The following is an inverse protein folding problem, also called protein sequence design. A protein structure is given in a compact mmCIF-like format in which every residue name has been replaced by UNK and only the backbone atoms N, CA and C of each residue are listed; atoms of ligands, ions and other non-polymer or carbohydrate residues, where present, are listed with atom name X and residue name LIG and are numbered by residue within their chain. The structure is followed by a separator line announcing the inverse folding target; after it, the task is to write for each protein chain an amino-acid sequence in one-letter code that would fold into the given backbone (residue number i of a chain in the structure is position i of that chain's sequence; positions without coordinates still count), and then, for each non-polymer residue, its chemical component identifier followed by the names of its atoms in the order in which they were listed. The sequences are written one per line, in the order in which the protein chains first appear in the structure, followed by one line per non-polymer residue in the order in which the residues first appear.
data_IF_825055811617
#
_entry.id   IF_825055811617
#
_cell.length_a   1.000
_cell.length_b   1.000
_cell.length_c   1.000
_cell.angle_alpha   90.00
_cell.angle_beta   90.00
_cell.angle_gamma   90.00
#
_symmetry.space_group_name_H-M   'P 1'
#
loop_
_entity.id
_entity.type
_entity.pdbx_description
1 polymer ?
#
# COMPACT_ATOMS: atom_id res chain seq x y z
N UNK A 1 4.81 -13.59 -17.08
CA UNK A 1 4.32 -11.83 -16.92
C UNK A 1 4.66 -11.36 -18.31
N UNK A 2 3.60 -10.50 -18.21
CA UNK A 2 3.59 -10.10 -19.79
C UNK A 2 4.34 -8.33 -19.24
N UNK A 3 4.88 -7.91 -20.63
CA UNK A 3 6.09 -6.88 -20.33
C UNK A 3 5.43 -5.58 -19.38
N UNK A 4 4.01 -5.15 -19.73
CA UNK A 4 3.33 -4.25 -19.53
C UNK A 4 3.16 -4.60 -17.73
N UNK A 5 2.86 -5.70 -17.01
CA UNK A 5 2.42 -6.35 -15.73
C UNK A 5 4.14 -6.11 -14.86
N UNK A 6 5.27 -6.05 -16.07
CA UNK A 6 6.50 -5.37 -14.72
C UNK A 6 6.29 -4.45 -15.23
N UNK A 7 6.35 -3.17 -16.11
CA UNK A 7 6.62 -2.44 -15.60
C UNK A 7 5.40 -1.40 -14.55
N UNK A 8 4.40 -1.70 -14.80
CA UNK A 8 3.71 -1.60 -13.15
C UNK A 8 4.19 -2.20 -12.07
N UNK A 9 5.20 -3.38 -11.86
CA UNK A 9 5.33 -4.06 -10.83
C UNK A 9 6.67 -2.77 -10.33
N UNK A 10 7.42 -2.42 -11.81
CA UNK A 10 8.42 -1.39 -11.62
C UNK A 10 7.73 -0.06 -10.84
N UNK A 11 7.21 0.65 -11.77
CA UNK A 11 6.68 1.73 -11.17
C UNK A 11 6.19 1.78 -9.73
N UNK A 12 5.18 0.60 -9.61
CA UNK A 12 4.76 0.88 -7.92
C UNK A 12 5.93 0.56 -6.83
N UNK A 13 6.77 0.04 -7.58
CA UNK A 13 7.93 0.19 -6.55
C UNK A 13 8.37 1.56 -6.34
N UNK A 14 9.04 1.93 -7.47
CA UNK A 14 9.47 3.54 -7.23
C UNK A 14 8.41 4.03 -6.39
N UNK A 15 7.00 4.16 -6.84
CA UNK A 15 6.10 5.02 -6.17
C UNK A 15 5.97 5.14 -4.74
N UNK A 16 6.20 3.62 -4.45
CA UNK A 16 6.20 3.41 -2.89
C UNK A 16 7.50 4.05 -2.18
N UNK A 17 8.72 3.77 -3.15
CA UNK A 17 9.68 4.51 -2.50
C UNK A 17 9.74 5.90 -1.79
N UNK A 18 9.36 6.60 -2.94
CA UNK A 18 9.39 7.84 -2.90
C UNK A 18 8.15 8.15 -1.71
N UNK A 19 7.03 7.52 -1.69
CA UNK A 19 5.79 7.48 -0.74
C UNK A 19 6.22 7.66 0.82
N UNK A 20 6.65 6.23 0.82
CA UNK A 20 7.50 5.58 2.44
C UNK A 20 8.41 7.07 2.69
N UNK A 21 9.46 7.19 1.71
CA UNK A 21 10.65 8.18 2.19
C UNK A 21 9.82 9.74 2.84
N UNK A 22 8.64 9.84 2.14
CA UNK A 22 8.46 11.05 2.14
C UNK A 22 7.62 11.37 3.73
N UNK A 23 6.69 9.81 3.84
CA UNK A 23 5.74 9.54 5.07
C UNK A 23 6.78 9.18 6.14
N UNK A 24 8.02 8.75 6.23
CA UNK A 24 8.69 8.84 6.84
C UNK A 24 9.56 10.08 7.45
N UNK A 25 9.59 11.17 7.36
CA UNK A 25 10.21 12.26 7.38
C UNK A 25 8.72 13.31 8.24
N UNK A 26 7.81 12.54 8.41
CA UNK A 26 6.51 13.45 9.09
C UNK A 26 6.83 12.90 10.82
N UNK A 27 6.34 13.89 11.50
CA UNK A 27 6.24 13.40 12.91
C UNK A 27 5.19 12.15 12.72
N UNK A 28 5.36 11.51 14.39
CA UNK A 28 4.89 10.05 14.23
C UNK A 28 3.28 10.24 14.53
N UNK A 29 2.71 11.49 14.87
CA UNK A 29 1.47 12.17 15.67
C UNK A 29 0.67 12.82 13.90
N UNK A 30 1.56 13.15 13.08
CA UNK A 30 0.96 13.54 11.92
C UNK A 30 0.20 11.82 11.17
N UNK A 31 0.79 10.79 11.45
CA UNK A 31 0.73 9.96 10.50
C UNK A 31 -1.02 9.66 11.26
N UNK A 32 -1.31 9.73 12.56
CA UNK A 32 -2.41 8.65 13.05
C UNK A 32 -3.57 10.11 13.43
N UNK A 33 -2.92 11.44 12.93
CA UNK A 33 -4.06 12.90 13.28
C UNK A 33 -5.31 12.34 11.90
N UNK A 34 -6.07 12.97 12.88
CA UNK A 34 -7.30 13.00 11.96
C UNK A 34 -7.53 13.51 10.82
N UNK A 35 -8.05 13.23 9.67
CA UNK A 35 -8.30 14.39 8.47
C UNK A 35 -9.32 13.43 7.26
N UNK A 36 -9.99 14.58 6.64
CA UNK A 36 -10.88 14.50 5.94
C UNK A 36 -11.14 13.49 4.83
N UNK A 37 -10.11 12.15 5.19
CA UNK A 37 -10.06 11.31 3.91
C UNK A 37 -10.93 10.01 4.54
N UNK A 38 -11.50 8.97 3.41
CA UNK A 38 -11.56 7.51 3.58
C UNK A 38 -11.57 6.83 4.57
N UNK A 39 -10.06 6.86 5.02
CA UNK A 39 -9.71 6.09 5.75
C UNK A 39 -9.03 6.94 6.93
N UNK A 40 -9.82 8.14 7.58
CA UNK A 40 -9.57 8.64 8.22
C UNK A 40 -7.60 9.40 9.12
N UNK A 41 -7.34 8.63 8.41
CA UNK A 41 -5.57 8.96 8.57
C UNK A 41 -4.73 8.78 7.56
N UNK A 42 -3.79 9.17 7.75
CA UNK A 42 -2.59 8.65 6.48
C UNK A 42 -2.49 7.12 6.99
N UNK A 43 -1.63 6.99 8.45
CA UNK A 43 -1.60 5.58 8.72
C UNK A 43 -2.60 4.34 8.10
N UNK A 44 -3.73 4.38 8.41
CA UNK A 44 -4.91 3.38 7.63
C UNK A 44 -4.90 4.10 5.91
N UNK A 45 -4.84 4.62 5.74
CA UNK A 45 -4.72 4.66 4.23
C UNK A 45 -3.63 3.65 4.15
N UNK A 46 -2.22 3.51 4.48
CA UNK A 46 -1.37 3.05 3.85
C UNK A 46 -1.51 1.60 4.10
N UNK A 47 -2.11 1.19 5.34
CA UNK A 47 -2.13 -0.05 5.62
C UNK A 47 -3.57 -1.03 4.88
N UNK A 48 -4.42 0.32 4.56
CA UNK A 48 -5.30 -0.25 3.48
C UNK A 48 -4.80 -0.41 2.13
N UNK A 49 -3.64 0.35 1.45
CA UNK A 49 -2.73 0.02 0.34
C UNK A 49 -2.02 -1.10 0.35
N UNK A 50 -1.18 -1.57 1.80
CA UNK A 50 -0.34 -2.36 1.85
C UNK A 50 -1.05 -3.95 1.41
N UNK A 51 -2.22 -3.99 2.52
CA UNK A 51 -3.01 -5.55 2.34
C UNK A 51 -3.26 -5.56 1.42
N UNK A 52 -3.71 -4.42 0.43
CA UNK A 52 -4.37 -4.80 -0.98
C UNK A 52 -3.17 -5.10 -2.06
N UNK A 53 -1.88 -4.67 -1.70
CA UNK A 53 -0.86 -4.95 -2.10
C UNK A 53 -0.45 -7.17 -1.89
N UNK A 54 -0.59 -7.39 -0.86
CA UNK A 54 -0.58 -8.54 -0.26
C UNK A 54 -1.91 -9.64 -0.92
N UNK A 55 -2.59 -8.99 -1.24
CA UNK A 55 -3.95 -9.94 -1.80
C UNK A 55 -3.71 -9.71 -2.92
N UNK A 56 -2.96 -8.91 -4.27
CA UNK A 56 -2.68 -8.88 -5.31
C UNK A 56 -1.60 -10.30 -5.88
N UNK A 57 -0.61 -10.04 -4.67
CA UNK A 57 0.44 -10.72 -4.62
C UNK A 57 0.12 -12.11 -4.41
N UNK A 58 -0.55 -12.91 -3.69
CA UNK A 58 -1.37 -13.90 -3.74
C UNK A 58 -1.95 -14.61 -4.65
N UNK A 59 -2.66 -13.67 -5.43
CA UNK A 59 -3.48 -14.12 -6.39
C UNK A 59 -2.35 -14.29 -7.94
N UNK A 60 -1.75 -13.70 -8.11
CA UNK A 60 -0.41 -13.59 -9.11
C UNK A 60 0.37 -15.01 -8.58
N UNK A 61 0.25 -15.46 -7.31
CA UNK A 61 1.35 -16.38 -6.68
C UNK A 61 0.48 -17.49 -6.85
N UNK A 62 -0.81 -17.55 -7.11
CA UNK A 62 -2.00 -18.68 -7.10
C UNK A 62 -1.92 -19.17 -5.73
N UNK A 63 -1.54 -18.53 -4.55
CA UNK A 63 -1.70 -18.89 -2.99
C UNK A 63 -2.76 -17.97 -2.16
N UNK A 64 -3.69 -18.43 -1.34
CA UNK A 64 -4.31 -17.58 -0.42
C UNK A 64 -4.14 -16.72 0.30
N UNK A 65 -4.20 -15.37 0.78
CA UNK A 65 -4.31 -14.12 1.15
C UNK A 65 -4.14 -14.56 2.55
N UNK A 66 -4.75 -15.44 2.89
CA UNK A 66 -5.58 -15.45 4.54
C UNK A 66 -6.38 -13.95 5.34
N UNK A 67 -6.48 -12.85 4.49
CA UNK A 67 -6.84 -11.71 5.18
C UNK A 67 -8.98 -12.25 4.80
N UNK A 68 -9.55 -11.72 5.66
CA UNK A 68 -11.21 -11.49 5.71
C UNK A 68 -11.80 -10.28 5.58
N UNK A 69 -12.61 -10.52 4.45
CA UNK A 69 -13.78 -9.16 4.50
C UNK A 69 -14.13 -9.14 5.68
N UNK A 70 -14.32 -7.67 6.59
CA UNK A 70 -15.11 -7.25 7.68
C UNK A 70 -16.45 -7.52 7.41
#
# INVERSE_FOLDING_TARGET
MSSHLRTLARYKAWANERLYDTVARLPSEELVAKRPIFAGNILRTLNHVHAMDLVWKAHLQGVPHGFKAR
#
